data_IF_219856179455
#
_entry.id   IF_219856179455
#
_cell.length_a   1.000
_cell.length_b   1.000
_cell.length_c   1.000
_cell.angle_alpha   90.00
_cell.angle_beta   90.00
_cell.angle_gamma   90.00
#
_symmetry.space_group_name_H-M   'P 1'
#
loop_
_entity.id
_entity.type
_entity.pdbx_description
1 polymer ?
#
# COMPACT_ATOMS: atom_id res chain seq x y z
N UNK A 1 -55.10 39.67 39.62
CA UNK A 1 -54.93 37.68 39.80
C UNK A 1 -54.04 37.90 38.55
N UNK A 2 -53.03 37.56 38.21
CA UNK A 2 -52.11 37.75 37.40
C UNK A 2 -51.76 36.20 37.32
N UNK A 3 -52.07 35.08 36.34
CA UNK A 3 -52.05 33.74 35.99
C UNK A 3 -50.21 33.95 34.99
N UNK A 4 -49.52 33.61 35.15
CA UNK A 4 -48.55 32.95 34.72
C UNK A 4 -48.39 31.63 34.39
N UNK A 5 -48.96 31.16 32.66
CA UNK A 5 -48.85 30.57 31.57
C UNK A 5 -47.15 29.94 31.79
N UNK A 6 -47.00 29.16 32.63
CA UNK A 6 -45.59 28.39 32.29
C UNK A 6 -45.44 27.53 31.13
N UNK A 7 -44.53 27.73 30.13
CA UNK A 7 -44.51 26.73 28.89
C UNK A 7 -43.21 26.23 28.93
N UNK A 8 -43.57 25.23 29.09
CA UNK A 8 -42.33 23.90 29.85
C UNK A 8 -42.01 23.51 28.20
N UNK A 9 -41.33 23.91 27.20
CA UNK A 9 -40.47 23.42 26.03
C UNK A 9 -39.69 22.24 26.60
N UNK A 10 -40.78 21.17 26.41
CA UNK A 10 -39.79 19.72 26.43
C UNK A 10 -39.16 19.56 24.94
N UNK A 11 -37.54 19.98 24.99
CA UNK A 11 -36.79 19.53 23.99
C UNK A 11 -36.79 18.40 23.97
N UNK A 12 -36.87 17.33 22.91
CA UNK A 12 -36.56 16.01 22.31
C UNK A 12 -35.64 16.46 22.03
N UNK A 13 -33.80 16.16 23.29
CA UNK A 13 -32.81 15.63 22.81
C UNK A 13 -32.71 14.42 22.42
N UNK A 14 -32.47 14.58 20.81
CA UNK A 14 -32.80 13.34 20.13
C UNK A 14 -31.02 12.58 21.03
N UNK A 15 -30.97 11.69 21.43
CA UNK A 15 -29.32 11.43 21.70
C UNK A 15 -29.06 10.75 20.15
N UNK A 16 -28.19 11.33 19.65
CA UNK A 16 -27.60 11.10 18.57
C UNK A 16 -26.88 9.48 18.45
N UNK A 17 -27.59 8.46 18.71
CA UNK A 17 -26.58 7.10 18.33
C UNK A 17 -25.38 7.19 17.99
N UNK A 18 -24.13 7.05 18.65
CA UNK A 18 -22.62 7.45 18.26
C UNK A 18 -22.62 5.89 17.60
N UNK A 19 -22.21 6.23 16.27
CA UNK A 19 -21.74 4.88 15.57
C UNK A 19 -20.40 4.20 16.37
N UNK A 20 -20.08 3.19 16.48
CA UNK A 20 -19.28 2.49 17.52
C UNK A 20 -18.02 1.76 16.44
N UNK A 21 -16.84 1.90 16.03
CA UNK A 21 -15.98 0.82 15.35
C UNK A 21 -15.31 0.05 16.11
N UNK A 22 -14.96 -0.62 15.91
CA UNK A 22 -14.35 -1.67 16.24
C UNK A 22 -12.03 -1.03 15.91
N UNK A 23 -11.98 -0.38 15.00
CA UNK A 23 -11.20 0.23 14.62
C UNK A 23 -10.58 1.23 15.24
N UNK A 24 -9.44 2.58 14.91
CA UNK A 24 -9.59 4.25 15.85
C UNK A 24 -10.26 4.42 15.09
N UNK A 25 -11.75 5.26 15.84
CA UNK A 25 -12.22 6.08 15.23
C UNK A 25 -11.19 7.48 15.24
N UNK A 26 -11.49 8.09 14.06
CA UNK A 26 -11.49 9.49 14.31
C UNK A 26 -12.52 10.74 15.09
N UNK A 27 -12.23 11.58 15.77
CA UNK A 27 -13.51 12.01 16.22
C UNK A 27 -13.57 13.57 16.02
N UNK A 28 -12.64 13.93 14.87
CA UNK A 28 -13.14 15.07 13.88
C UNK A 28 -12.59 14.55 12.49
N UNK A 29 -13.47 13.77 11.81
CA UNK A 29 -12.70 12.65 10.41
C UNK A 29 -12.19 13.99 9.13
N UNK A 30 -11.32 13.58 9.43
CA UNK A 30 -10.56 14.91 7.84
C UNK A 30 -11.00 14.27 6.94
N UNK A 31 -11.28 15.64 5.83
CA UNK A 31 -11.31 14.96 4.44
C UNK A 31 -10.10 14.91 3.82
N UNK A 32 -9.89 14.16 3.16
CA UNK A 32 -8.63 13.90 2.15
C UNK A 32 -8.77 14.55 0.74
N UNK A 33 -7.48 15.22 0.13
CA UNK A 33 -7.47 16.00 -0.68
C UNK A 33 -8.01 15.02 -1.71
N UNK A 34 -8.48 15.38 -3.31
CA UNK A 34 -8.28 13.98 -4.16
C UNK A 34 -7.46 13.70 -5.06
N UNK A 35 -6.58 12.71 -5.53
CA UNK A 35 -6.15 12.68 -6.94
C UNK A 35 -6.20 11.48 -7.58
N UNK A 36 -5.85 11.94 -8.31
CA UNK A 36 -5.44 10.78 -9.74
C UNK A 36 -4.52 10.21 -10.12
N UNK A 37 -4.72 9.02 -9.79
CA UNK A 37 -3.50 8.08 -10.68
C UNK A 37 -3.44 6.80 -11.04
N UNK A 38 -2.42 5.85 -11.86
CA UNK A 38 -2.87 4.89 -12.61
C UNK A 38 -3.05 3.49 -12.04
N UNK A 39 -3.89 2.98 -12.44
CA UNK A 39 -4.27 1.30 -12.08
C UNK A 39 -3.53 0.51 -12.79
N UNK A 40 -3.71 -0.80 -12.14
CA UNK A 40 -3.24 -2.08 -12.87
C UNK A 40 -3.13 -2.32 -14.18
N UNK A 41 -4.00 -1.49 -15.28
CA UNK A 41 -4.74 -1.79 -16.34
C UNK A 41 -4.38 -0.30 -17.40
N UNK A 42 -4.03 0.55 -16.84
CA UNK A 42 -3.30 1.62 -16.94
C UNK A 42 -4.52 2.41 -17.39
N UNK A 43 -5.48 2.74 -16.56
CA UNK A 43 -6.49 3.92 -16.25
C UNK A 43 -6.65 5.01 -15.39
N UNK A 44 -6.65 6.14 -15.26
CA UNK A 44 -6.57 6.85 -14.64
C UNK A 44 -7.72 6.64 -13.55
N UNK A 45 -7.39 6.61 -12.32
CA UNK A 45 -8.45 6.77 -11.12
C UNK A 45 -8.24 8.00 -10.15
N UNK A 46 -9.38 8.46 -9.82
CA UNK A 46 -9.55 9.47 -9.07
C UNK A 46 -10.30 8.83 -7.80
N UNK A 47 -9.35 9.78 -6.40
CA UNK A 47 -10.34 9.39 -5.37
C UNK A 47 -11.96 9.75 -5.06
N UNK A 48 -12.18 10.87 -6.19
CA UNK A 48 -13.33 11.84 -6.06
C UNK A 48 -14.51 10.86 -7.41
N UNK A 49 -13.94 9.05 -8.05
CA UNK A 49 -15.03 8.32 -8.71
C UNK A 49 -15.46 7.32 -7.79
N UNK A 50 -15.34 7.13 -6.66
CA UNK A 50 -15.82 6.54 -5.08
C UNK A 50 -16.91 7.16 -4.58
N UNK A 51 -17.49 8.62 -4.76
CA UNK A 51 -18.02 10.09 -4.18
C UNK A 51 -19.38 8.27 -4.23
N UNK A 52 -20.02 9.07 -2.60
CA UNK A 52 -20.96 8.33 -2.46
C UNK A 52 -20.39 6.83 -1.39
N UNK A 53 -19.64 6.22 -1.99
CA UNK A 53 -19.05 4.95 -1.50
C UNK A 53 -18.64 5.21 -0.24
N UNK A 54 -18.58 3.85 0.46
CA UNK A 54 -17.53 3.64 1.57
C UNK A 54 -16.17 3.53 1.18
N UNK A 55 -14.81 3.74 1.51
CA UNK A 55 -13.97 3.16 0.43
C UNK A 55 -12.72 3.37 1.42
N UNK A 56 -12.09 1.79 1.26
CA UNK A 56 -10.88 1.06 1.92
C UNK A 56 -9.57 1.82 1.09
N UNK A 57 -8.86 2.11 1.91
CA UNK A 57 -7.59 2.36 1.72
C UNK A 57 -6.37 1.48 2.04
N UNK A 58 -5.67 0.85 1.54
CA UNK A 58 -4.37 0.54 1.95
C UNK A 58 -3.05 0.99 0.78
N UNK A 59 -2.02 1.03 1.61
CA UNK A 59 -0.52 1.39 1.86
C UNK A 59 0.07 0.16 1.08
N UNK A 60 0.67 0.08 0.14
CA UNK A 60 1.27 -1.40 0.01
C UNK A 60 2.45 -0.80 -0.73
N UNK A 61 3.51 -2.25 -1.06
CA UNK A 61 4.44 -2.70 -2.40
C UNK A 61 4.63 -4.30 -2.51
N UNK A 62 4.50 -4.37 -3.72
CA UNK A 62 4.58 -5.69 -4.41
C UNK A 62 5.29 -6.70 -3.86
N UNK A 63 6.78 -5.75 -3.73
CA UNK A 63 7.92 -6.57 -3.48
C UNK A 63 7.72 -6.88 -1.50
N UNK A 64 7.05 -6.67 -0.74
CA UNK A 64 6.66 -7.32 0.84
C UNK A 64 7.11 -8.41 0.95
N UNK A 65 7.78 -8.85 1.57
CA UNK A 65 7.86 -9.96 2.12
C UNK A 65 6.64 -11.07 3.15
N UNK A 66 5.47 -9.94 3.42
CA UNK A 66 4.98 -10.83 5.08
C UNK A 66 4.15 -9.71 5.37
N UNK A 67 4.03 -8.44 5.49
CA UNK A 67 2.55 -7.54 5.93
C UNK A 67 1.73 -7.25 5.13
N UNK A 68 2.38 -6.92 3.87
CA UNK A 68 1.70 -5.93 2.61
C UNK A 68 0.39 -7.65 2.21
N UNK A 69 0.90 -8.71 2.04
CA UNK A 69 0.24 -10.00 0.99
C UNK A 69 -1.05 -10.41 2.42
N UNK A 70 -0.19 -9.51 3.79
CA UNK A 70 -1.31 -10.49 4.82
C UNK A 70 -2.54 -9.64 5.28
N UNK A 71 -2.43 -8.18 4.38
CA UNK A 71 -3.04 -7.20 4.64
C UNK A 71 -4.20 -7.21 3.63
N UNK A 72 -3.95 -7.45 2.37
CA UNK A 72 -4.55 -7.53 1.11
C UNK A 72 -5.19 -8.90 1.48
N UNK A 73 -4.70 -10.09 1.61
CA UNK A 73 -5.53 -11.35 1.56
C UNK A 73 -6.76 -11.55 2.98
N UNK A 74 -6.09 -10.27 3.74
CA UNK A 74 -7.35 -10.06 4.76
C UNK A 74 -8.47 -9.10 3.98
N UNK A 75 -8.01 -8.12 3.07
CA UNK A 75 -9.25 -7.54 2.30
C UNK A 75 -9.86 -8.16 0.95
N UNK A 76 -9.14 -8.49 0.91
CA UNK A 76 -9.87 -10.07 -0.22
C UNK A 76 -10.77 -11.31 0.63
N UNK A 77 -10.30 -11.23 1.59
CA UNK A 77 -11.67 -12.33 2.32
C UNK A 77 -13.09 -11.01 2.64
N UNK A 78 -12.31 -10.31 3.26
CA UNK A 78 -13.78 -9.26 3.13
C UNK A 78 -14.49 -8.39 2.21
N UNK A 79 -13.55 -8.32 0.82
CA UNK A 79 -14.43 -8.09 -0.11
C UNK A 79 -15.68 -9.20 -0.43
N UNK A 80 -14.57 -10.45 -0.72
CA UNK A 80 -15.91 -12.05 -1.10
C UNK A 80 -17.04 -11.90 -0.09
N UNK A 81 -16.79 -11.59 1.27
CA UNK A 81 -18.02 -11.64 2.42
C UNK A 81 -19.15 -10.27 2.11
N UNK A 82 -18.54 -9.40 1.17
CA UNK A 82 -19.52 -8.09 1.03
C UNK A 82 -20.93 -8.64 0.21
N UNK A 83 -21.44 -9.50 0.07
CA UNK A 83 -22.52 -9.81 -0.93
C UNK A 83 -23.34 -10.49 0.23
N UNK A 84 -22.66 -10.99 1.49
CA UNK A 84 -23.49 -11.55 2.51
C UNK A 84 -24.14 -11.18 3.07
N UNK A 85 -23.35 -9.46 2.83
CA UNK A 85 -24.03 -8.01 3.98
C UNK A 85 -24.93 -7.46 3.04
N UNK A 86 -25.20 -7.58 1.78
CA UNK A 86 -26.22 -6.57 1.04
C UNK A 86 -25.42 -5.25 0.90
N UNK A 87 -23.87 -5.13 0.91
CA UNK A 87 -22.72 -3.96 0.93
C UNK A 87 -21.78 -4.24 -0.20
N UNK A 88 -21.95 -5.03 -1.17
CA UNK A 88 -21.10 -5.32 -2.57
C UNK A 88 -21.16 -3.70 -3.70
N UNK A 89 -21.95 -3.06 -3.14
CA UNK A 89 -22.14 -1.96 -4.15
C UNK A 89 -21.85 -0.97 -3.77
N UNK A 90 -21.70 -0.86 -2.50
CA UNK A 90 -21.47 0.43 -0.96
C UNK A 90 -20.29 0.64 -0.94
N UNK A 91 -19.38 -0.32 -1.20
CA UNK A 91 -18.00 -0.66 -0.60
C UNK A 91 -17.12 -0.84 -1.82
N UNK A 92 -16.05 -0.01 -1.40
CA UNK A 92 -14.88 -0.01 -2.75
C UNK A 92 -13.42 -0.12 -2.02
N UNK A 93 -12.19 -1.15 -2.53
CA UNK A 93 -11.33 -1.30 -2.00
C UNK A 93 -10.00 -0.41 -2.80
N UNK A 94 -9.05 0.42 -2.48
CA UNK A 94 -7.87 0.77 -3.37
C UNK A 94 -6.79 0.88 -2.38
N UNK A 95 -6.06 -0.49 -3.24
CA UNK A 95 -4.12 -0.41 -2.97
C UNK A 95 -3.46 0.70 -3.49
N UNK A 96 -2.79 1.81 -2.79
CA UNK A 96 -1.73 2.66 -3.26
C UNK A 96 -0.23 2.30 -3.45
N UNK A 97 0.42 2.20 -3.89
CA UNK A 97 1.75 2.34 -3.64
C UNK A 97 2.63 3.34 -2.77
N UNK A 98 4.32 2.47 -2.18
CA UNK A 98 4.81 3.00 -1.60
C UNK A 98 6.32 3.12 -2.46
N UNK A 99 5.95 2.14 -3.30
CA UNK A 99 7.28 1.75 -3.73
C UNK A 99 7.03 1.73 -5.71
N UNK A 100 7.01 3.19 -5.88
CA UNK A 100 6.52 3.54 -7.74
C UNK A 100 8.33 3.31 -8.36
N UNK A 101 9.19 3.04 -8.04
CA UNK A 101 10.34 2.35 -8.69
C UNK A 101 9.98 0.77 -8.73
N UNK A 102 9.41 0.24 -8.14
CA UNK A 102 9.49 -1.07 -8.51
C UNK A 102 8.15 -1.77 -9.35
N UNK A 103 7.09 -1.04 -8.51
CA UNK A 103 5.75 -1.01 -8.66
C UNK A 103 5.31 0.26 -10.17
N UNK A 104 5.80 -0.67 -11.26
CA UNK A 104 5.10 -0.16 -12.32
C UNK A 104 3.73 -0.26 -12.44
N UNK A 105 2.82 -0.05 -13.18
CA UNK A 105 1.78 -0.71 -14.32
C UNK A 105 1.73 -2.34 -14.41
N UNK A 106 2.49 -2.79 -15.09
CA UNK A 106 3.02 -4.08 -15.52
C UNK A 106 3.87 -5.20 -13.86
N UNK A 107 4.08 -3.97 -13.40
CA UNK A 107 4.23 -4.95 -11.93
C UNK A 107 2.76 -5.19 -11.07
N UNK A 108 2.23 -4.33 -11.19
CA UNK A 108 0.96 -4.19 -10.37
C UNK A 108 0.18 -5.28 -11.12
N UNK A 109 -0.09 -5.09 -12.32
CA UNK A 109 -1.17 -6.03 -12.92
C UNK A 109 -0.71 -7.64 -12.64
N UNK A 110 0.64 -7.86 -12.82
CA UNK A 110 1.52 -9.34 -12.54
C UNK A 110 0.59 -9.44 -11.43
N UNK A 111 0.80 -8.52 -10.32
CA UNK A 111 0.70 -9.11 -8.62
C UNK A 111 -0.88 -9.32 -8.69
N UNK A 112 -1.69 -8.14 -9.39
CA UNK A 112 -3.06 -8.57 -9.07
C UNK A 112 -3.64 -9.79 -9.55
N UNK A 113 -3.02 -10.19 -10.62
CA UNK A 113 -3.47 -11.35 -11.60
C UNK A 113 -3.11 -12.37 -10.79
N UNK A 114 -1.70 -12.78 -10.08
CA UNK A 114 -1.47 -14.02 -9.61
C UNK A 114 -1.50 -13.89 -8.03
N UNK A 115 -2.61 -12.94 -7.26
CA UNK A 115 -3.40 -13.08 -6.17
C UNK A 115 -4.98 -13.05 -6.44
N UNK A 116 -5.18 -12.73 -7.61
CA UNK A 116 -7.14 -12.32 -7.88
C UNK A 116 -7.17 -11.29 -7.20
N UNK A 117 -6.60 -10.29 -7.40
CA UNK A 117 -7.31 -9.01 -6.58
C UNK A 117 -7.88 -8.64 -7.49
N UNK A 118 -8.99 -7.63 -7.48
CA UNK A 118 -10.01 -7.38 -8.65
C UNK A 118 -10.11 -6.06 -8.41
N UNK A 119 -9.63 -5.36 -7.33
CA UNK A 119 -9.82 -3.90 -6.83
C UNK A 119 -8.73 -3.06 -8.07
N UNK A 120 -8.43 -1.29 -7.53
CA UNK A 120 -7.53 -1.20 -8.01
C UNK A 120 -5.85 -1.06 -7.37
N UNK A 121 -4.94 -0.84 -8.20
CA UNK A 121 -4.10 -1.19 -7.27
C UNK A 121 -2.97 0.10 -7.97
N UNK A 122 -2.95 1.01 -7.66
CA UNK A 122 -2.52 2.59 -7.90
C UNK A 122 -0.89 2.80 -8.28
N UNK A 123 -0.61 3.49 -9.08
CA UNK A 123 0.83 4.19 -8.96
C UNK A 123 1.00 5.49 -9.83
N UNK A 124 2.31 5.90 -10.06
CA UNK A 124 2.43 7.21 -11.29
C UNK A 124 3.84 6.83 -11.49
N UNK A 125 3.39 7.17 -12.73
CA UNK A 125 4.92 7.92 -13.47
C UNK A 125 5.59 8.66 -13.18
N UNK A 126 5.05 9.71 -12.06
CA UNK A 126 5.79 10.55 -11.77
C UNK A 126 6.12 10.72 -10.11
N UNK A 127 6.76 10.18 -9.30
CA UNK A 127 6.76 9.76 -8.23
C UNK A 127 6.69 11.26 -7.03
N UNK A 128 6.72 11.93 -7.85
CA UNK A 128 6.14 13.29 -6.85
C UNK A 128 4.41 13.44 -6.31
N UNK A 129 3.57 12.81 -7.64
CA UNK A 129 2.38 12.56 -7.41
C UNK A 129 2.07 11.90 -5.96
N UNK A 130 2.64 10.49 -5.89
CA UNK A 130 2.27 9.35 -4.61
C UNK A 130 2.95 10.44 -3.01
N UNK A 131 4.23 10.94 -3.62
CA UNK A 131 4.65 11.26 -2.40
C UNK A 131 3.71 12.81 -1.44
N UNK A 132 3.02 13.27 -2.71
CA UNK A 132 2.11 14.14 -2.17
C UNK A 132 0.56 13.25 -1.32
N UNK A 133 0.11 12.03 -2.36
CA UNK A 133 -0.37 11.40 -1.64
C UNK A 133 -0.50 10.93 -0.03
N UNK A 134 0.94 10.48 -0.08
CA UNK A 134 1.26 10.11 1.52
C UNK A 134 1.83 11.04 2.34
N UNK A 135 1.75 12.50 1.93
CA UNK A 135 1.69 13.27 3.00
C UNK A 135 0.11 13.93 3.38
N UNK A 136 -0.37 13.99 2.34
CA UNK A 136 -1.59 14.12 2.61
C UNK A 136 -2.76 13.29 3.66
N UNK A 137 -2.05 11.37 3.15
CA UNK A 137 -2.87 10.91 4.27
C UNK A 137 -1.74 10.79 5.39
N UNK A 138 -0.78 11.13 6.07
CA UNK A 138 -0.01 11.20 6.79
C UNK A 138 0.48 9.76 6.69
N UNK A 139 1.36 8.80 5.85
CA UNK A 139 1.54 7.89 5.94
C UNK A 139 3.20 8.16 5.56
N UNK A 140 3.51 8.32 6.90
CA UNK A 140 5.69 7.70 6.62
C UNK A 140 5.65 6.43 5.71
N UNK A 141 7.10 7.05 4.61
CA UNK A 141 7.50 6.06 4.22
C UNK A 141 8.64 6.44 4.01
N UNK A 142 10.04 5.55 4.44
CA UNK A 142 11.27 5.72 4.52
C UNK A 142 11.20 4.55 3.11
N UNK A 143 11.74 5.37 2.29
CA UNK A 143 12.36 4.83 0.64
C UNK A 143 13.07 5.50 0.06
N UNK A 144 14.35 5.40 0.24
CA UNK A 144 15.56 6.41 -0.71
C UNK A 144 15.66 6.23 -1.82
N UNK A 145 14.95 4.62 -2.46
CA UNK A 145 15.04 4.70 -3.68
C UNK A 145 13.39 5.27 -4.58
N UNK A 146 12.43 6.41 -4.23
CA UNK A 146 11.38 6.53 -4.51
C UNK A 146 11.72 7.02 -5.99
N UNK A 147 12.68 7.86 -6.23
CA UNK A 147 13.14 8.47 -7.68
C UNK A 147 14.62 7.70 -8.45
N UNK A 148 14.10 6.24 -8.04
CA UNK A 148 15.81 5.84 -8.64
C UNK A 148 14.60 5.00 -10.35
N UNK A 149 15.38 5.77 -11.08
CA UNK A 149 15.14 4.78 -12.36
C UNK A 149 16.00 3.40 -12.75
N UNK A 150 15.49 2.58 -12.84
CA UNK A 150 15.61 1.03 -12.83
C UNK A 150 16.01 0.50 -14.55
N UNK A 151 15.47 1.88 -15.59
CA UNK A 151 15.43 1.54 -16.60
C UNK A 151 17.08 1.71 -17.49
N UNK A 152 17.93 1.59 -16.89
CA UNK A 152 19.74 1.95 -17.01
C UNK A 152 20.47 1.36 -16.32
N UNK A 153 20.31 -0.59 -17.02
CA UNK A 153 21.07 -1.74 -16.77
C UNK A 153 21.31 -1.87 -18.26
N UNK A 154 21.67 -1.52 -19.51
CA UNK A 154 21.82 -1.86 -20.35
C UNK A 154 23.79 -1.89 -20.08
N UNK A 155 23.95 -2.90 -19.68
CA UNK A 155 25.48 -3.51 -19.38
C UNK A 155 26.06 -3.35 -21.32
N UNK A 156 27.08 -2.07 -21.20
CA UNK A 156 27.82 -1.60 -22.32
C UNK A 156 29.09 -2.95 -22.13
N UNK A 157 29.57 -4.12 -22.69
CA UNK A 157 30.21 -5.30 -22.90
C UNK A 157 30.93 -4.57 -23.41
N UNK A 158 32.29 -3.93 -23.01
CA UNK A 158 33.39 -2.84 -23.85
C UNK A 158 34.22 -4.06 -24.01
N UNK A 159 34.40 -4.88 -25.25
CA UNK A 159 35.35 -5.35 -25.82
C UNK A 159 36.20 -4.99 -25.94
N UNK A 160 37.33 -5.28 -25.06
CA UNK A 160 38.85 -5.45 -25.35
C UNK A 160 39.40 -5.76 -25.78
N UNK A 161 39.86 -5.15 -27.25
CA UNK A 161 40.50 -5.57 -28.40
C UNK A 161 41.80 -5.93 -27.82
N UNK A 162 42.59 -6.79 -27.58
CA UNK A 162 43.81 -7.33 -27.31
C UNK A 162 44.60 -6.87 -29.26
N UNK A 163 45.14 -6.19 -28.93
CA UNK A 163 46.06 -4.89 -29.96
C UNK A 163 47.88 -5.53 -28.58
N UNK A 164 48.70 -6.71 -29.59
CA UNK A 164 50.12 -6.90 -29.34
C UNK A 164 50.65 -5.87 -29.49
N UNK A 165 51.65 -6.18 -28.90
CA UNK A 165 52.87 -5.26 -29.19
C UNK A 165 53.63 -6.02 -27.99
N UNK A 166 54.76 -6.32 -28.64
CA UNK A 166 56.38 -7.36 -28.33
C UNK A 166 57.10 -5.99 -28.02
N UNK A 167 57.95 -6.52 -26.73
CA UNK A 167 59.44 -6.20 -25.98
C UNK A 167 59.76 -6.52 -25.18
N UNK A 168 60.99 -7.10 -25.51
CA UNK A 168 61.86 -8.56 -24.59
C UNK A 168 62.79 -7.09 -23.63
N UNK A 169 63.03 -7.96 -22.84
CA UNK A 169 64.17 -8.02 -22.19
C UNK A 169 64.31 -8.70 -20.84
N UNK A 170 65.58 -9.22 -20.45
CA UNK A 170 65.86 -10.28 -19.60
C UNK A 170 66.41 -9.19 -18.53
N UNK A 171 65.98 -9.87 -17.06
CA UNK A 171 66.98 -10.27 -15.78
C UNK A 171 66.87 -11.81 -15.27
N UNK A 172 67.93 -12.32 -15.06
CA UNK A 172 68.15 -13.15 -14.16
C UNK A 172 68.69 -13.00 -12.70
N UNK A 173 68.41 -13.46 -11.66
CA UNK A 173 68.69 -14.04 -10.66
C UNK A 173 67.82 -14.53 -9.21
N UNK A 174 69.02 -15.63 -9.30
CA UNK A 174 68.41 -16.52 -8.03
C UNK A 174 68.71 -15.96 -6.56
N UNK A 175 67.43 -16.88 -5.81
CA UNK A 175 67.61 -17.24 -4.43
C UNK A 175 66.73 -18.67 -3.95
N UNK A 176 67.62 -19.29 -3.84
CA UNK A 176 67.58 -20.48 -2.79
C UNK A 176 66.68 -20.28 -1.20
N UNK A 177 66.11 -20.97 -0.56
CA UNK A 177 66.35 -21.45 0.46
C UNK A 177 64.76 -22.20 1.28
N UNK A 178 64.86 -23.39 1.16
CA UNK A 178 64.31 -24.17 2.45
C UNK A 178 63.16 -23.71 3.28
N UNK A 179 62.51 -24.84 3.69
CA UNK A 179 61.50 -25.06 4.91
C UNK A 179 60.15 -26.36 4.42
N UNK A 180 60.63 -27.02 4.89
CA UNK A 180 59.16 -28.49 4.43
C UNK A 180 58.20 -28.05 6.36
N UNK A 181 57.27 -28.31 5.92
CA UNK A 181 56.35 -28.98 6.91
C UNK A 181 55.30 -29.51 6.09
N UNK A 182 55.12 -30.95 6.46
CA UNK A 182 54.04 -31.81 6.06
C UNK A 182 52.43 -31.30 6.74
N UNK A 183 51.25 -31.64 5.79
CA UNK A 183 50.74 -32.83 6.42
C UNK A 183 49.11 -31.98 6.64
N UNK A 184 47.65 -32.51 6.15
CA UNK A 184 46.56 -33.27 6.09
C UNK A 184 46.25 -33.23 5.14
N UNK A 185 45.63 -33.89 4.29
CA UNK A 185 44.36 -34.82 3.41
C UNK A 185 42.79 -34.33 4.40
N UNK A 186 42.09 -33.72 3.38
CA UNK A 186 40.59 -34.98 2.93
C UNK A 186 40.22 -33.57 2.25
N UNK A 187 39.26 -34.15 0.99
CA UNK A 187 38.22 -33.91 0.69
C UNK A 187 36.96 -33.15 0.85
N UNK A 188 36.81 -32.26 -0.05
CA UNK A 188 35.19 -32.15 -0.59
C UNK A 188 35.35 -31.31 -1.95
N UNK A 189 35.25 -32.09 -3.02
CA UNK A 189 34.90 -31.46 -4.05
C UNK A 189 33.38 -30.87 -4.40
N UNK A 190 33.96 -29.05 -4.34
CA UNK A 190 32.28 -28.52 -4.32
C UNK A 190 32.37 -28.29 -5.24
N UNK A 191 31.07 -28.78 -6.17
CA UNK A 191 30.85 -27.91 -7.22
C UNK A 191 30.26 -27.00 -7.35
N UNK A 192 31.08 -25.83 -7.86
CA UNK A 192 30.60 -24.37 -7.92
C UNK A 192 29.60 -24.16 -8.98
N UNK A 193 28.21 -23.79 -8.39
CA UNK A 193 26.90 -23.30 -8.77
C UNK A 193 27.47 -21.73 -8.79
N UNK A 194 27.72 -21.96 -9.50
CA UNK A 194 27.52 -19.78 -10.23
C UNK A 194 26.35 -19.36 -10.28
N UNK A 195 25.69 -19.16 -8.75
CA UNK A 195 24.90 -18.35 -8.63
C UNK A 195 24.91 -17.13 -9.90
N UNK A 196 24.38 -17.19 -10.94
CA UNK A 196 24.54 -15.61 -11.51
C UNK A 196 23.68 -14.91 -10.52
N UNK A 197 24.21 -14.60 -9.60
CA UNK A 197 23.30 -13.05 -9.07
C UNK A 197 23.16 -12.10 -9.90
N UNK A 198 21.54 -12.02 -10.00
CA UNK A 198 20.79 -10.90 -10.42
C UNK A 198 21.23 -9.99 -9.54
N UNK A 199 21.78 -8.99 -10.00
CA UNK A 199 21.90 -7.40 -8.75
C UNK A 199 20.40 -7.26 -9.03
N UNK A 200 19.36 -8.03 -8.48
CA UNK A 200 18.35 -7.65 -7.81
C UNK A 200 18.09 -6.55 -6.73
N UNK A 201 18.54 -4.92 -6.97
CA UNK A 201 19.01 -3.99 -6.18
C UNK A 201 18.14 -4.38 -5.02
N UNK A 202 18.06 -5.19 -3.74
CA UNK A 202 17.40 -5.52 -2.47
C UNK A 202 17.33 -4.47 -1.63
N UNK A 203 16.66 -3.33 -1.64
CA UNK A 203 16.74 -1.70 -0.62
C UNK A 203 15.59 -2.66 0.26
N UNK A 204 15.63 -2.07 1.05
CA UNK A 204 14.58 -1.69 2.19
C UNK A 204 13.23 -0.86 1.98
N UNK A 205 12.13 -1.07 1.90
CA UNK A 205 11.13 0.15 2.54
C UNK A 205 10.41 -0.50 3.63
N UNK A 206 10.21 0.80 4.69
CA UNK A 206 9.72 0.95 5.34
C UNK A 206 8.18 1.92 5.06
N UNK A 207 7.39 1.38 5.87
CA UNK A 207 6.21 2.55 5.78
C UNK A 207 5.34 2.38 7.31
N UNK A 208 4.29 2.98 7.48
CA UNK A 208 3.30 2.86 8.90
C UNK A 208 2.15 2.38 8.22
N UNK A 209 2.01 0.94 8.82
CA UNK A 209 1.09 0.16 8.18
C UNK A 209 -0.72 0.61 8.72
N UNK A 210 -0.72 1.44 7.89
CA UNK A 210 -2.23 1.70 8.31
C UNK A 210 -3.11 1.57 7.20
N UNK A 211 -4.75 0.96 7.28
CA UNK A 211 -5.48 0.85 6.58
C UNK A 211 -6.81 1.81 6.78
N UNK A 212 -6.82 2.65 5.63
CA UNK A 212 -8.27 3.46 6.32
C UNK A 212 -9.99 3.29 5.64
N UNK A 213 -10.41 3.68 6.59
CA UNK A 213 -12.29 3.70 6.07
C UNK A 213 -12.34 4.84 6.00
N UNK A 214 -13.08 5.64 4.44
CA UNK A 214 -13.57 6.58 4.74
C UNK A 214 -15.10 6.17 4.08
N UNK A 215 -15.42 7.23 5.15
CA UNK A 215 -17.29 7.98 4.79
C UNK A 215 -17.54 8.00 3.36
N UNK A 216 -18.92 7.85 2.73
CA UNK A 216 -19.45 8.72 1.72
C UNK A 216 -19.43 9.50 1.15
N UNK A 217 -18.83 10.49 1.66
CA UNK A 217 -18.33 11.74 2.18
C UNK A 217 -16.87 12.35 1.36
N UNK A 218 -15.93 11.21 2.00
CA UNK A 218 -14.84 11.41 1.36
C UNK A 218 -13.52 11.51 2.83
N UNK A 219 -14.38 11.24 4.07
CA UNK A 219 -13.75 11.48 5.11
C UNK A 219 -12.81 10.37 5.63
N UNK A 220 -11.73 10.50 6.38
CA UNK A 220 -11.38 9.85 6.74
C UNK A 220 -11.76 9.03 8.33
N UNK A 221 -12.55 8.33 8.43
CA UNK A 221 -13.51 7.60 9.75
C UNK A 221 -12.75 6.59 10.75
N UNK A 222 -12.17 6.08 10.02
CA UNK A 222 -11.39 5.38 11.01
C UNK A 222 -9.86 4.45 10.48
N UNK A 223 -9.36 3.83 11.19
CA UNK A 223 -7.79 3.76 10.78
C UNK A 223 -7.87 2.26 11.74
N UNK A 224 -7.03 1.02 10.85
CA UNK A 224 -6.88 -0.09 11.15
C UNK A 224 -5.15 -0.11 11.20
N UNK A 225 -4.28 0.17 12.24
CA UNK A 225 -3.09 -0.13 12.43
C UNK A 225 -2.93 -1.84 12.50
N UNK A 226 -1.77 -1.76 12.13
CA UNK A 226 -1.05 -3.50 11.61
C UNK A 226 -1.45 -4.05 10.40
N UNK A 227 -1.19 -5.58 10.89
CA UNK A 227 -2.07 -6.09 9.93
C UNK A 227 -2.67 -7.53 10.16
N UNK A 228 -2.40 -7.94 11.19
CA UNK A 228 -3.22 -9.03 12.15
C UNK A 228 -4.52 -8.70 13.17
N UNK A 229 -4.83 -8.12 12.24
CA UNK A 229 -6.54 -7.07 12.93
C UNK A 229 -7.13 -8.43 11.88
N UNK A 230 -8.51 -8.49 13.12
CA UNK A 230 -9.74 -9.53 12.75
C UNK A 230 -10.17 -8.86 11.48
N UNK A 231 -10.44 -9.70 10.87
CA UNK A 231 -11.33 -9.50 9.35
C UNK A 231 -13.17 -9.45 9.80
N UNK A 232 -13.56 -9.88 10.41
CA UNK A 232 -14.76 -9.87 10.53
C UNK A 232 -15.27 -8.78 11.49
N UNK A 233 -14.45 -8.31 12.85
CA UNK A 233 -14.24 -6.91 12.97
C UNK A 233 -14.26 -6.02 11.87
N UNK A 234 -13.27 -5.85 10.85
CA UNK A 234 -12.64 -5.41 10.04
C UNK A 234 -14.58 -4.90 9.04
N UNK A 235 -15.08 -5.73 8.69
CA UNK A 235 -16.37 -6.13 8.38
C UNK A 235 -17.62 -5.39 8.79
N UNK A 236 -17.52 -5.70 10.30
CA UNK A 236 -18.35 -5.04 10.63
C UNK A 236 -18.07 -3.64 11.14
N UNK A 237 -17.12 -3.45 10.80
CA UNK A 237 -17.06 -1.49 10.48
C UNK A 237 -17.33 -0.88 9.30
N UNK A 238 -17.39 -1.72 8.47
CA UNK A 238 -17.78 -1.34 6.91
C UNK A 238 -19.28 -1.51 7.21
N UNK A 239 -20.21 -2.14 7.35
CA UNK A 239 -21.40 -2.64 7.62
C UNK A 239 -22.01 -1.39 8.11
N UNK A 240 -21.74 -0.99 9.32
CA UNK A 240 -21.77 0.18 10.81
C UNK A 240 -22.00 1.11 10.06
N UNK A 241 -20.43 1.44 8.84
CA UNK A 241 -20.16 2.85 7.99
C UNK A 241 -21.35 3.39 6.75
N UNK A 242 -21.82 1.55 6.36
CA UNK A 242 -22.94 1.77 5.04
C UNK A 242 -24.56 2.27 5.51
N UNK A 243 -24.52 1.03 6.61
CA UNK A 243 -25.50 1.69 7.11
C UNK A 243 -26.33 2.66 8.11
N UNK A 244 -25.00 2.88 8.73
CA UNK A 244 -25.06 4.55 9.88
C UNK A 244 -25.30 5.27 9.32
N UNK A 245 -24.63 5.64 7.97
CA UNK A 245 -24.70 6.48 7.19
C UNK A 245 -26.16 6.96 6.58
N UNK A 246 -26.38 5.83 5.90
CA UNK A 246 -27.71 6.32 5.64
C UNK A 246 -29.03 6.28 6.56
N UNK A 247 -28.97 6.39 7.80
CA UNK A 247 -30.30 6.58 8.66
C UNK A 247 -29.97 8.29 8.85
N UNK A 248 -28.79 8.55 8.77
CA UNK A 248 -28.54 10.75 8.30
C UNK A 248 -28.98 10.73 7.22
N UNK A 249 -29.00 10.60 6.28
CA UNK A 249 -29.79 11.05 5.01
C UNK A 249 -31.39 11.21 4.72
N UNK A 250 -31.98 10.15 5.43
CA UNK A 250 -33.29 10.48 5.94
C UNK A 250 -34.36 11.43 6.23
N UNK A 251 -33.01 11.99 7.41
CA UNK A 251 -34.11 12.93 8.68
C UNK A 251 -33.61 14.60 7.85
N UNK A 252 -33.19 14.93 6.66
CA UNK A 252 -32.70 15.96 5.94
C UNK A 252 -33.67 16.12 4.93
N UNK A 253 -34.93 15.19 4.47
CA UNK A 253 -36.11 15.68 3.48
C UNK A 253 -37.62 15.74 4.02
N UNK A 254 -37.00 16.00 5.10
CA UNK A 254 -38.92 16.46 5.92
C UNK A 254 -39.09 17.48 5.99
N UNK A 255 -38.48 18.89 5.61
CA UNK A 255 -38.96 20.03 5.71
C UNK A 255 -39.36 20.76 4.51
N UNK A 256 -39.87 20.58 3.45
CA UNK A 256 -40.55 21.33 2.53
C UNK A 256 -41.93 21.61 2.32
N UNK A 257 -42.78 21.99 3.13
CA UNK A 257 -44.21 22.53 2.53
C UNK A 257 -45.24 22.79 3.94
N UNK A 258 -45.29 23.82 3.76
CA UNK A 258 -46.88 25.01 4.18
C UNK A 258 -46.33 26.22 4.14
#
# INVERSE_FOLDING_TARGET
>A
MLVILSFCFAGCISEEEQLKFNGTEYQDPPSVPDFTLTDQDGNNVSLSDFKGKVVVVAFIFTSCPDVCPAIEHTLNYVDFMLPDHGIENDVEFISITIDPARDTVETLKNYTTANSFDWPHLTSSNPDDLVTVWNDWNVVVDNDHVYADHSNHDHDHDSHDSSNSTGNESHDEDHEGHGDHDNHSDHSSDSGQEESASADTQYNVGHSTVTFILDQDGNKRVAWSGYDWDAEMFLEDLVTMVYGSNQHSDDHDGHAHH
#
